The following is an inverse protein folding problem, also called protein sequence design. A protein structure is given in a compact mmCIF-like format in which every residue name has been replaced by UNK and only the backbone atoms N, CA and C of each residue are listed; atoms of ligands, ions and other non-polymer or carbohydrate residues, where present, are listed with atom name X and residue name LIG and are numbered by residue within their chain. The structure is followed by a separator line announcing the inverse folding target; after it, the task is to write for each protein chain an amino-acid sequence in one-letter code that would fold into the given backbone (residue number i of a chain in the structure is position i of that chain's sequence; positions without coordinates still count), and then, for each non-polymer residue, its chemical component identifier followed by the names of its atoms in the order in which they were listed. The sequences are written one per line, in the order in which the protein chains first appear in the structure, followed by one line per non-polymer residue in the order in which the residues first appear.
data_IF_632910285253
#
_entry.id   IF_632910285253
#
_cell.length_a   1.000
_cell.length_b   1.000
_cell.length_c   1.000
_cell.angle_alpha   90.00
_cell.angle_beta   90.00
_cell.angle_gamma   90.00
#
_symmetry.space_group_name_H-M   'P 1'
#
loop_
_entity.id
_entity.type
_entity.pdbx_description
1 polymer ?
#
# COMPACT_ATOMS: atom_id res chain seq x y z
N UNK A 1 12.84 -6.86 -4.15
CA UNK A 1 11.45 -7.07 -4.14
C UNK A 1 11.06 -6.44 -5.20
N UNK A 2 9.73 -6.44 -5.68
CA UNK A 2 8.83 -6.36 -6.50
C UNK A 2 7.48 -5.27 -6.50
N UNK A 3 7.12 -4.97 -7.80
CA UNK A 3 5.60 -3.74 -7.33
C UNK A 3 4.51 -4.38 -6.27
N UNK A 4 4.15 -3.43 -5.56
CA UNK A 4 3.24 -3.55 -4.38
C UNK A 4 2.22 -2.70 -4.31
N UNK A 5 1.62 -3.21 -3.84
CA UNK A 5 -0.37 -2.64 -3.97
C UNK A 5 -0.80 -2.55 -2.30
N UNK A 6 -1.71 -1.45 -2.22
CA UNK A 6 -2.46 -0.85 -1.14
C UNK A 6 -3.48 -0.87 -0.98
N UNK A 7 -4.55 -1.12 -0.70
CA UNK A 7 -5.90 -0.94 -0.07
C UNK A 7 -6.59 -0.43 0.54
N UNK A 8 -7.47 0.32 1.02
CA UNK A 8 -8.02 1.02 2.17
C UNK A 8 -9.23 0.84 2.06
N UNK A 9 -10.13 -0.03 2.89
CA UNK A 9 -11.84 -0.41 2.68
C UNK A 9 -12.44 0.49 3.88
N UNK A 10 -13.16 1.57 3.80
CA UNK A 10 -13.60 2.29 4.46
C UNK A 10 -14.90 1.28 5.86
N UNK A 11 -15.44 0.16 5.19
CA UNK A 11 -15.97 -0.88 5.85
C UNK A 11 -16.16 -2.37 6.09
N UNK A 12 -16.32 -3.19 6.74
CA UNK A 12 -16.01 -4.91 6.40
C UNK A 12 -16.66 -5.18 5.10
N UNK A 13 -17.12 -4.80 4.22
CA UNK A 13 -17.89 -5.11 2.60
C UNK A 13 -16.77 -5.05 1.92
N UNK A 14 -15.71 -4.44 2.47
CA UNK A 14 -14.05 -4.64 1.31
C UNK A 14 -13.91 -4.58 -0.10
N UNK A 15 -14.75 -3.06 -0.29
CA UNK A 15 -15.27 -2.98 -1.94
C UNK A 15 -14.00 -2.43 -2.64
N UNK A 16 -12.68 -1.94 -1.56
CA UNK A 16 -11.61 -1.49 -2.26
C UNK A 16 -10.57 -2.75 -2.81
N UNK A 17 -11.25 -4.44 -2.08
CA UNK A 17 -10.71 -5.32 -2.00
C UNK A 17 -9.28 -5.91 -1.13
N UNK A 18 -9.57 -4.81 -0.08
CA UNK A 18 -7.80 -5.13 0.83
C UNK A 18 -7.32 -6.32 0.95
N UNK A 19 -8.20 -7.38 0.77
CA UNK A 19 -8.19 -8.48 1.27
C UNK A 19 -7.28 -9.71 -0.01
N UNK A 20 -7.15 -8.64 -0.66
CA UNK A 20 -6.33 -9.33 -1.77
C UNK A 20 -5.18 -8.38 -2.46
N UNK A 21 -4.65 -7.14 -1.55
CA UNK A 21 -3.67 -6.49 -2.13
C UNK A 21 -2.12 -7.00 -0.70
N UNK A 22 -1.33 -6.55 -1.45
CA UNK A 22 -0.31 -6.99 -0.93
C UNK A 22 -0.12 -6.56 0.34
N UNK A 23 -0.84 -5.09 1.47
CA UNK A 23 -1.14 -4.56 2.66
C UNK A 23 -2.82 -3.81 2.01
N UNK A 24 -3.51 -4.47 3.10
CA UNK A 24 -4.59 -4.09 2.99
C UNK A 24 -5.04 -3.44 4.30
N UNK A 25 -5.95 -2.82 3.98
CA UNK A 25 -6.75 -1.95 5.50
C UNK A 25 -8.38 -1.78 4.94
N UNK A 26 -8.57 -2.79 6.63
CA UNK A 26 -10.41 -2.60 6.62
C UNK A 26 -10.45 -2.22 7.84
N UNK A 27 -11.42 -1.06 8.27
CA UNK A 27 -12.04 -0.28 9.41
C UNK A 27 -13.24 -1.41 9.30
N UNK A 28 -13.44 -1.39 10.44
CA UNK A 28 -14.03 -2.10 11.50
C UNK A 28 -14.64 -1.49 12.41
N UNK A 29 -15.68 -1.84 13.13
CA UNK A 29 -16.60 -0.82 14.30
C UNK A 29 -15.12 -0.63 15.23
N UNK A 30 -14.40 -1.84 16.01
CA UNK A 30 -13.39 -1.37 16.46
C UNK A 30 -11.97 -1.04 16.26
N UNK A 31 -11.62 -0.46 15.26
CA UNK A 31 -10.80 0.21 14.54
C UNK A 31 -10.05 -0.44 13.20
N UNK A 32 -9.14 -0.72 13.26
CA UNK A 32 -8.49 -1.04 12.17
C UNK A 32 -7.65 -2.11 11.44
N UNK A 33 -8.47 -3.19 11.27
CA UNK A 33 -7.57 -4.41 10.77
C UNK A 33 -6.63 -4.50 9.61
N UNK A 34 -5.75 -4.95 9.77
CA UNK A 34 -3.93 -5.02 8.96
C UNK A 34 -4.21 -6.62 8.53
N UNK A 35 -4.25 -6.37 6.87
CA UNK A 35 -4.11 -7.77 6.09
C UNK A 35 -3.06 -7.08 5.27
N UNK A 36 -2.34 -9.01 4.91
CA UNK A 36 -1.01 -8.83 4.29
C UNK A 36 -0.69 -9.96 3.44
N UNK A 37 -0.05 -9.86 2.96
CA UNK A 37 0.53 -11.18 1.88
C UNK A 37 -0.56 -11.39 0.29
N UNK A 38 -1.45 -10.60 0.01
CA UNK A 38 -2.16 -11.00 -0.94
C UNK A 38 -2.26 -10.50 -2.45
N UNK A 39 -2.77 -11.47 -2.88
CA UNK A 39 -2.18 -11.12 -4.42
C UNK A 39 -3.81 -11.60 -5.39
N UNK A 40 -4.19 -10.61 -5.90
CA UNK A 40 -5.33 -10.87 -7.44
C UNK A 40 -4.35 -10.77 -8.65
N UNK A 41 -3.33 -11.18 -8.50
CA UNK A 41 -2.96 -11.53 -9.98
C UNK A 41 -3.17 -13.41 -10.25
N UNK A 42 -2.53 -13.82 -11.19
CA UNK A 42 -2.64 -15.06 -11.89
C UNK A 42 -2.50 -16.14 -10.73
N UNK A 43 -2.18 -16.20 -9.48
CA UNK A 43 -2.49 -17.13 -8.29
C UNK A 43 -2.91 -16.73 -7.32
N UNK A 44 -4.51 -16.50 -7.37
CA UNK A 44 -5.00 -15.89 -6.11
C UNK A 44 -4.45 -16.13 -5.09
N UNK A 45 -3.97 -15.14 -4.35
CA UNK A 45 -3.84 -15.44 -2.85
C UNK A 45 -4.39 -14.48 -2.04
N UNK A 46 -5.47 -15.14 -0.76
CA UNK A 46 -5.59 -13.88 0.50
C UNK A 46 -4.63 -13.70 1.43
N UNK A 47 -5.26 -12.39 1.77
CA UNK A 47 -4.43 -11.91 2.64
C UNK A 47 -4.22 -12.76 4.04
N UNK A 48 -3.39 -12.63 4.74
CA UNK A 48 -3.31 -13.01 6.18
C UNK A 48 -3.53 -11.83 7.33
N UNK A 49 -4.29 -12.09 8.20
CA UNK A 49 -4.71 -10.70 9.19
C UNK A 49 -2.99 -10.57 9.95
N UNK A 50 -2.60 -9.57 9.97
CA UNK A 50 -0.94 -8.98 10.86
C UNK A 50 -2.44 -8.54 12.04
N UNK A 51 -2.33 -7.65 12.43
CA UNK A 51 -3.25 -7.42 13.47
C UNK A 51 -4.16 -6.39 13.41
N UNK A 52 -4.86 -5.86 14.67
CA UNK A 52 -5.50 -5.28 14.49
C UNK A 52 -5.28 -4.15 15.44
N UNK A 53 -5.21 -2.14 15.22
CA UNK A 53 -5.03 -1.25 15.80
C UNK A 53 -6.61 -0.36 15.80
N UNK A 54 -5.92 0.83 16.87
CA UNK A 54 -7.18 1.47 17.31
C UNK A 54 -7.02 3.02 16.27
N UNK A 55 -5.81 3.30 15.97
CA UNK A 55 -5.73 4.66 15.56
C UNK A 55 -5.18 4.70 13.74
N UNK A 56 -5.54 5.81 13.10
CA UNK A 56 -4.86 5.57 11.75
C UNK A 56 -3.68 6.30 11.53
N UNK A 57 -2.62 6.83 12.80
CA UNK A 57 -1.57 6.70 12.99
C UNK A 57 -0.80 5.74 13.34
N UNK A 58 -1.72 4.74 13.91
CA UNK A 58 -0.88 3.10 13.92
C UNK A 58 -0.83 2.48 12.66
N UNK A 59 -1.95 2.60 11.97
CA UNK A 59 -2.12 1.83 10.17
C UNK A 59 -0.82 2.57 9.47
N UNK A 60 -0.62 4.10 9.62
CA UNK A 60 0.61 4.17 9.00
C UNK A 60 1.75 3.79 9.58
N UNK A 61 2.23 3.46 10.62
CA UNK A 61 3.42 3.20 11.32
C UNK A 61 3.70 1.60 11.26
N UNK A 62 2.51 0.88 11.07
CA UNK A 62 2.81 -0.75 10.72
C UNK A 62 2.74 -0.73 9.45
N UNK A 63 1.85 -0.15 8.28
CA UNK A 63 2.35 0.48 6.45
C UNK A 63 3.85 0.24 6.26
N UNK A 64 4.77 1.30 7.02
CA UNK A 64 5.82 1.53 6.76
C UNK A 64 6.96 0.83 7.14
N UNK A 65 6.73 -0.03 8.40
CA UNK A 65 7.14 -1.40 9.27
C UNK A 65 7.33 -2.30 8.14
N UNK A 66 6.14 -2.84 7.94
CA UNK A 66 5.91 -3.73 7.21
C UNK A 66 6.80 -3.47 5.50
N UNK A 67 6.11 -2.51 4.71
CA UNK A 67 7.42 -2.11 3.56
C UNK A 67 8.72 -1.77 3.80
N UNK A 68 9.01 -1.67 4.74
CA UNK A 68 10.45 -1.66 5.16
C UNK A 68 11.16 -3.23 5.14
N UNK A 69 10.54 -3.99 6.29
CA UNK A 69 10.94 -5.01 6.01
C UNK A 69 10.53 -5.93 4.74
N UNK A 70 9.42 -5.90 4.29
CA UNK A 70 9.39 -6.66 3.08
C UNK A 70 10.66 -6.05 1.78
N UNK A 71 11.03 -4.55 2.25
CA UNK A 71 12.24 -3.93 1.14
C UNK A 71 13.66 -4.46 1.32
N UNK A 72 13.88 -4.95 2.47
CA UNK A 72 15.00 -5.27 3.28
C UNK A 72 15.39 -6.71 2.96
N UNK A 73 14.26 -7.67 2.81
CA UNK A 73 14.53 -9.06 3.29
C UNK A 73 13.50 -9.80 2.08
N UNK A 74 13.25 -8.92 0.96
CA UNK A 74 12.73 -9.92 0.07
C UNK A 74 13.42 -10.14 -1.22
N UNK A 75 13.67 -11.13 -2.00
CA UNK A 75 14.47 -11.20 -2.89
C UNK A 75 14.05 -10.04 -4.26
N UNK A 76 15.00 -10.23 -5.30
CA UNK A 76 14.64 -9.32 -6.28
C UNK A 76 13.19 -9.74 -7.03
N UNK A 77 12.28 -9.30 -7.31
CA UNK A 77 11.18 -9.91 -8.35
C UNK A 77 10.40 -10.62 -7.04
N UNK A 78 10.61 -10.81 -5.86
CA UNK A 78 9.22 -11.39 -5.11
C UNK A 78 8.49 -10.59 -5.02
N UNK A 79 7.01 -10.99 -4.95
CA UNK A 79 5.93 -10.38 -4.51
C UNK A 79 5.70 -10.56 -3.09
N UNK A 80 4.81 -9.99 -2.30
CA UNK A 80 4.97 -10.46 -0.95
C UNK A 80 4.01 -11.99 -0.20
N UNK A 81 3.24 -11.94 -1.66
CA UNK A 81 2.56 -13.26 -1.68
C UNK A 81 3.43 -14.49 -1.10
N UNK A 82 4.56 -15.09 -2.34
CA UNK A 82 5.60 -15.71 -2.23
C UNK A 82 6.25 -15.44 -1.04
N UNK A 83 7.04 -14.23 -0.38
CA UNK A 83 7.22 -13.64 0.48
C UNK A 83 7.08 -14.76 1.81
N UNK A 84 6.15 -14.02 2.20
CA UNK A 84 5.17 -14.45 3.16
C UNK A 84 5.26 -16.14 3.19
N UNK A 85 4.58 -16.40 2.06
CA UNK A 85 4.95 -18.16 2.37
C UNK A 85 6.38 -18.56 2.62
N UNK A 86 7.29 -17.67 2.49
CA UNK A 86 8.91 -17.96 2.53
C UNK A 86 9.58 -17.57 4.31
N UNK A 87 8.78 -16.96 4.32
CA UNK A 87 9.67 -16.12 5.88
C UNK A 87 9.13 -16.70 7.00
N UNK A 88 7.23 -16.85 6.66
CA UNK A 88 6.11 -17.38 7.51
C UNK A 88 5.75 -16.16 8.05
N UNK A 89 4.16 -16.16 8.35
CA UNK A 89 3.76 -14.93 9.40
C UNK A 89 3.93 -14.80 10.25
N UNK A 90 4.43 -15.91 11.24
CA UNK A 90 4.88 -15.86 12.59
C UNK A 90 6.10 -15.28 12.70
N UNK A 91 6.89 -14.66 11.91
CA UNK A 91 7.98 -14.41 11.76
C UNK A 91 7.83 -12.66 11.57
N UNK A 92 7.15 -12.31 10.76
CA UNK A 92 6.42 -10.93 10.49
C UNK A 92 5.92 -10.64 11.57
N UNK A 93 5.05 -11.66 12.36
CA UNK A 93 4.28 -10.55 13.60
C UNK A 93 5.62 -10.45 14.45
N UNK A 94 6.21 -11.51 14.52
CA UNK A 94 7.39 -10.68 16.05
C UNK A 94 8.46 -9.84 15.65
N UNK A 95 8.04 -9.28 14.34
CA UNK A 95 9.30 -8.33 13.45
C UNK A 95 8.42 -7.08 14.08
N UNK A 96 7.39 -7.04 13.31
CA UNK A 96 6.34 -5.85 13.10
C UNK A 96 5.48 -5.90 14.08
N UNK A 97 4.89 -6.98 15.02
CA UNK A 97 3.78 -6.48 15.53
C UNK A 97 4.54 -6.94 16.95
N UNK A 98 4.80 -7.92 17.64
CA UNK A 98 5.48 -7.87 18.97
C UNK A 98 6.69 -7.27 19.46
N UNK A 99 7.74 -7.14 18.41
CA UNK A 99 8.48 -5.92 18.66
C UNK A 99 8.41 -4.72 18.49
N UNK A 100 8.50 -3.88 19.23
CA UNK A 100 8.01 -2.50 18.84
C UNK A 100 9.22 -1.50 18.66
N UNK A 101 10.52 -1.70 19.57
CA UNK A 101 11.42 -1.11 18.69
C UNK A 101 11.95 -1.58 17.53
N UNK A 102 11.54 -2.69 16.66
CA UNK A 102 12.11 -3.13 15.66
C UNK A 102 11.15 -2.46 14.91
N UNK A 103 9.95 -2.65 14.81
CA UNK A 103 8.79 -2.05 14.22
C UNK A 103 8.66 -0.43 14.08
N UNK A 104 9.14 0.20 14.77
CA UNK A 104 9.47 2.05 15.09
C UNK A 104 11.16 2.06 14.08
N UNK A 105 12.15 1.40 14.54
CA UNK A 105 13.12 1.40 13.68
C UNK A 105 12.81 1.00 12.19
N UNK A 106 11.74 0.12 11.50
CA UNK A 106 11.42 0.08 10.38
C UNK A 106 11.04 1.15 9.64
N UNK A 107 9.62 1.69 10.46
CA UNK A 107 9.21 2.45 10.14
C UNK A 107 9.68 4.07 9.91
N UNK A 108 10.97 4.32 10.58
CA UNK A 108 11.83 5.60 10.72
C UNK A 108 12.81 5.42 9.61
N UNK A 109 13.12 4.74 9.41
CA UNK A 109 14.17 4.22 7.82
C UNK A 109 13.01 4.15 6.71
N UNK A 110 12.18 3.85 6.23
CA UNK A 110 10.69 4.33 5.63
C UNK A 110 10.69 5.68 5.08
N UNK A 111 10.36 6.32 6.12
CA UNK A 111 10.08 7.94 6.16
C UNK A 111 11.16 8.48 5.99
N UNK A 112 12.26 8.18 6.07
CA UNK A 112 13.94 8.54 5.95
C UNK A 112 13.92 8.42 4.25
N UNK A 113 13.76 7.19 3.68
CA UNK A 113 13.97 7.15 1.95
C UNK A 113 12.95 7.88 1.25
N UNK A 114 12.02 7.97 2.26
CA UNK A 114 10.08 8.76 0.84
C UNK A 114 11.03 10.57 0.39
N UNK A 115 11.55 11.14 2.13
CA UNK A 115 11.94 12.50 1.98
C UNK A 115 13.02 12.34 0.50
N UNK A 116 13.66 11.85 -0.06
CA UNK A 116 14.58 11.90 -1.22
C UNK A 116 13.75 11.35 -2.73
N UNK A 117 12.51 10.92 -2.28
CA UNK A 117 11.97 9.94 -3.84
C UNK A 117 10.65 10.38 -3.95
N UNK A 118 10.12 11.69 -3.29
CA UNK A 118 8.63 12.39 -3.51
C UNK A 118 8.79 13.49 -4.80
N UNK A 119 9.08 12.86 -6.11
CA UNK A 119 9.09 13.87 -7.13
C UNK A 119 7.45 13.66 -7.10
N UNK A 120 6.46 14.68 -7.39
CA UNK A 120 4.99 14.38 -8.34
C UNK A 120 5.67 14.40 -9.27
N UNK A 121 5.24 13.39 -10.36
CA UNK A 121 5.55 13.22 -11.76
C UNK A 121 4.71 13.62 -12.59
N UNK A 122 3.62 14.46 -11.74
CA UNK A 122 2.82 15.25 -12.78
C UNK A 122 2.85 16.30 -12.68
N UNK A 123 4.13 16.82 -11.72
CA UNK A 123 4.32 18.76 -11.46
C UNK A 123 4.60 19.45 -12.76
N UNK A 124 5.13 18.87 -13.81
CA UNK A 124 5.82 19.39 -15.33
C UNK A 124 4.49 19.20 -15.90
N UNK A 125 3.85 18.71 -15.51
CA UNK A 125 2.19 18.41 -16.70
C UNK A 125 1.43 19.66 -15.72
N UNK A 126 1.14 19.77 -14.68
CA UNK A 126 0.86 20.98 -13.80
C UNK A 126 1.38 22.14 -14.37
N UNK A 127 2.30 22.67 -14.05
CA UNK A 127 3.19 24.20 -14.26
C UNK A 127 3.26 24.32 -15.70
N UNK A 128 3.43 23.74 -16.84
CA UNK A 128 3.89 23.52 -18.30
C UNK A 128 2.55 23.87 -18.62
N UNK A 129 2.20 24.85 -19.18
CA UNK A 129 1.19 25.27 -20.15
C UNK A 129 0.88 24.59 -21.34
N UNK A 130 1.71 24.23 -21.75
CA UNK A 130 1.61 23.44 -22.96
C UNK A 130 1.75 22.11 -22.91
N UNK A 131 1.94 21.50 -21.56
CA UNK A 131 1.29 19.86 -21.43
C UNK A 131 -0.01 20.24 -20.62
N UNK A 132 -0.08 21.11 -19.98
CA UNK A 132 -1.54 21.09 -19.41
C UNK A 132 -2.57 20.94 -20.82
N UNK A 133 -2.38 21.59 -21.54
CA UNK A 133 -3.46 21.66 -22.92
C UNK A 133 -4.16 20.62 -23.05
N UNK A 134 -2.96 19.22 -23.11
CA UNK A 134 -4.00 18.12 -23.27
C UNK A 134 -4.60 17.53 -22.18
N UNK A 135 -4.68 18.08 -21.18
CA UNK A 135 -5.77 17.90 -20.20
C UNK A 135 -7.01 18.59 -19.49
N UNK A 136 -7.18 19.72 -21.00
CA UNK A 136 -8.29 20.26 -20.84
C UNK A 136 -9.93 19.93 -21.98
N UNK A 137 -10.94 19.89 -20.57
CA UNK A 137 -11.72 19.48 -21.39
C UNK A 137 -12.53 19.64 -23.17
N UNK A 138 -12.63 18.29 -23.63
CA UNK A 138 -12.98 18.97 -25.35
C UNK A 138 -14.68 19.93 -24.41
N UNK A 139 -14.58 20.81 -25.24
CA UNK A 139 -15.78 21.12 -25.72
C UNK A 139 -16.11 20.96 -26.87
N UNK A 140 -17.83 20.01 -26.31
CA UNK A 140 -18.78 19.39 -27.58
C UNK A 140 -19.53 20.24 -28.08
N UNK A 141 -18.81 21.47 -28.64
CA UNK A 141 -19.95 22.36 -29.20
C UNK A 141 -19.44 22.01 -30.70
N UNK A 142 -20.41 20.68 -31.34
CA UNK A 142 -20.76 20.42 -32.71
C UNK A 142 -21.50 19.47 -32.77
N UNK A 143 -22.09 19.18 -32.03
CA UNK A 143 -22.79 17.60 -32.16
C UNK A 143 -24.61 17.68 -32.13
N UNK A 144 -24.68 18.72 -31.90
CA UNK A 144 -26.43 18.72 -31.89
C UNK A 144 -26.77 19.89 -32.84
N UNK A 145 -26.09 20.16 -33.56
CA UNK A 145 -26.39 20.88 -34.67
C UNK A 145 -26.42 20.12 -35.84
N UNK A 146 -27.46 18.89 -36.30
CA UNK A 146 -27.55 18.34 -37.44
C UNK A 146 -29.55 17.49 -37.04
#
# INVERSE_FOLDING_TARGET
PHKFKVAVSGCPRNCAESTIKDFGVVAVESGWEIHVGGNGGTKVRVTDLLCKVETEEAVLEYANAFMQFYREDAHYLERTAPWIERVGLSTIKERVVENTSTRKAYAERFELTQKFSQFDPWQQQVTDEKLASEYKPLKLDMLLAS
#
